data_IF_307657337598
#
_entry.id   IF_307657337598
#
_cell.length_a   1.000
_cell.length_b   1.000
_cell.length_c   1.000
_cell.angle_alpha   90.00
_cell.angle_beta   90.00
_cell.angle_gamma   90.00
#
_symmetry.space_group_name_H-M   'P 1'
#
loop_
_entity.id
_entity.type
_entity.pdbx_description
1 polymer ?
#
# COMPACT_ATOMS: atom_id res chain seq x y z
N UNK A 1 -17.30 -2.82 22.55
CA UNK A 1 -16.29 -2.94 22.93
C UNK A 1 -15.03 -1.63 23.08
N UNK A 2 -15.29 -0.57 23.96
CA UNK A 2 -14.61 0.69 23.88
C UNK A 2 -12.84 0.44 25.07
N UNK A 3 -12.87 -0.46 25.61
CA UNK A 3 -11.84 -1.30 26.51
C UNK A 3 -10.81 -0.90 25.50
N UNK A 4 -10.18 -0.94 24.25
CA UNK A 4 -9.32 -0.85 23.36
C UNK A 4 -8.96 0.47 22.91
N UNK A 5 -7.98 0.66 22.78
CA UNK A 5 -7.33 1.99 21.88
C UNK A 5 -7.64 2.31 20.52
N UNK A 6 -8.34 3.17 20.43
CA UNK A 6 -8.93 3.73 19.07
C UNK A 6 -8.53 4.79 18.18
N UNK A 7 -8.45 5.20 17.19
CA UNK A 7 -7.94 6.46 16.94
C UNK A 7 -9.81 6.56 16.11
N UNK A 8 -10.12 7.90 16.40
CA UNK A 8 -11.51 8.70 15.67
C UNK A 8 -10.48 9.74 14.35
N UNK A 9 -10.92 9.27 12.86
CA UNK A 9 -10.98 9.95 11.98
C UNK A 9 -11.27 10.68 11.70
N UNK A 10 -11.75 11.60 10.42
CA UNK A 10 -12.67 12.32 9.58
C UNK A 10 -12.66 11.30 8.87
N UNK A 11 -14.11 10.73 8.25
CA UNK A 11 -14.45 10.37 7.12
C UNK A 11 -14.24 10.84 5.85
N UNK A 12 -13.35 10.54 5.10
CA UNK A 12 -13.70 10.46 3.73
C UNK A 12 -14.85 10.93 2.91
N UNK A 13 -15.75 11.66 3.01
CA UNK A 13 -17.16 11.64 2.28
C UNK A 13 -17.32 12.06 0.71
N UNK A 14 -16.23 12.79 0.10
CA UNK A 14 -15.94 12.50 -1.80
C UNK A 14 -14.90 12.29 -1.95
N UNK A 15 -14.86 11.10 -1.77
CA UNK A 15 -13.94 10.39 -2.55
C UNK A 15 -13.89 10.49 -3.92
N UNK A 16 -12.68 9.98 -4.90
CA UNK A 16 -12.86 10.05 -6.08
C UNK A 16 -13.43 8.56 -6.80
N UNK A 17 -14.28 8.67 -7.56
CA UNK A 17 -14.97 7.32 -7.81
C UNK A 17 -14.66 6.62 -9.30
N UNK A 18 -14.49 5.62 -9.29
CA UNK A 18 -14.49 4.96 -10.82
C UNK A 18 -15.31 4.03 -11.02
N UNK A 19 -16.60 4.13 -12.35
CA UNK A 19 -18.01 3.91 -12.65
C UNK A 19 -18.96 3.88 -10.86
N UNK A 20 -18.84 4.87 -10.29
CA UNK A 20 -19.15 5.00 -9.13
C UNK A 20 -18.96 3.98 -7.80
N UNK A 21 -17.88 3.24 -7.92
CA UNK A 21 -17.37 2.54 -7.19
C UNK A 21 -16.11 3.84 -6.20
N UNK A 22 -16.14 3.23 -4.95
CA UNK A 22 -15.11 3.68 -3.96
C UNK A 22 -14.01 2.64 -4.27
N UNK A 23 -12.27 3.41 -4.01
CA UNK A 23 -11.43 2.16 -4.29
C UNK A 23 -10.59 3.62 -3.34
N UNK A 24 -9.70 2.22 -2.95
CA UNK A 24 -8.40 2.83 -2.09
C UNK A 24 -6.72 2.01 -3.43
N UNK A 25 -5.62 2.50 -3.24
CA UNK A 25 -4.69 2.29 -3.74
C UNK A 25 -3.30 2.05 -3.14
N UNK A 26 -3.03 0.30 -2.46
CA UNK A 26 -1.90 -0.75 -1.78
C UNK A 26 -0.96 -0.19 -2.82
N UNK A 27 -0.27 0.65 -2.37
CA UNK A 27 1.55 0.58 -2.87
C UNK A 27 2.33 0.21 -2.04
N UNK A 28 3.49 -0.13 -2.43
CA UNK A 28 4.65 -0.64 -1.70
C UNK A 28 5.67 0.04 -1.97
N UNK A 29 6.51 0.57 -0.95
CA UNK A 29 7.61 1.01 -0.69
C UNK A 29 8.32 0.11 0.11
N UNK A 30 9.86 0.53 -0.38
CA UNK A 30 10.61 -0.32 0.32
C UNK A 30 11.84 0.23 0.71
N UNK A 31 12.21 -0.11 2.24
CA UNK A 31 13.16 0.88 2.87
C UNK A 31 14.56 -0.33 3.02
N UNK A 32 15.56 0.42 2.52
CA UNK A 32 16.68 -0.48 2.29
C UNK A 32 17.87 -0.05 3.33
N UNK A 33 18.18 1.20 3.97
CA UNK A 33 19.00 1.67 4.67
C UNK A 33 18.33 3.22 4.97
N UNK A 34 19.36 3.25 6.44
CA UNK A 34 18.24 4.13 7.44
C UNK A 34 19.47 5.25 7.43
N UNK A 35 20.50 5.40 7.15
CA UNK A 35 21.50 6.25 7.19
C UNK A 35 22.90 6.03 6.17
N UNK A 36 22.61 6.69 5.12
CA UNK A 36 21.45 8.24 4.65
C UNK A 36 20.12 7.08 4.09
N UNK A 37 19.09 7.55 4.24
CA UNK A 37 17.49 7.22 3.95
C UNK A 37 17.48 6.82 2.33
N UNK A 38 17.61 5.52 2.47
CA UNK A 38 17.04 5.32 1.31
C UNK A 38 15.35 4.42 1.13
N UNK A 39 15.03 5.22 -0.07
CA UNK A 39 13.49 4.40 0.48
C UNK A 39 13.19 4.81 -1.14
N UNK A 40 12.43 3.53 -1.58
CA UNK A 40 12.02 3.11 -2.96
C UNK A 40 10.88 3.10 -3.10
N UNK A 41 9.49 3.00 -4.14
CA UNK A 41 8.26 3.47 -4.20
C UNK A 41 8.23 2.35 -5.18
N UNK A 42 7.76 1.40 -5.31
CA UNK A 42 7.45 0.22 -6.18
C UNK A 42 6.60 1.00 -7.41
N UNK A 43 6.48 0.81 -8.71
CA UNK A 43 6.25 1.50 -9.87
C UNK A 43 4.66 0.57 -9.71
N UNK A 44 4.24 -0.56 -9.36
CA UNK A 44 3.03 -1.14 -9.54
C UNK A 44 2.20 -0.79 -8.28
N UNK A 45 1.25 -0.98 -8.24
CA UNK A 45 0.38 -1.66 -6.89
C UNK A 45 -1.03 -2.24 -7.38
N UNK A 46 -2.32 -2.22 -6.09
CA UNK A 46 -3.30 -2.51 -6.56
C UNK A 46 -4.12 -1.60 -5.80
N UNK A 47 -5.12 -1.54 -6.63
CA UNK A 47 -6.69 -0.35 -6.39
C UNK A 47 -7.56 -1.59 -5.93
N UNK A 48 -7.87 -1.14 -4.58
CA UNK A 48 -9.19 -1.95 -4.13
C UNK A 48 -10.58 -1.51 -4.07
N UNK A 49 -11.70 -2.03 -5.12
CA UNK A 49 -12.79 -1.25 -5.10
C UNK A 49 -13.89 -1.83 -4.35
N UNK A 50 -14.63 -1.09 -3.33
CA UNK A 50 -15.73 -1.30 -3.05
C UNK A 50 -16.58 -2.32 -4.02
N UNK A 51 -17.36 -2.82 -3.41
CA UNK A 51 -18.59 -3.97 -4.13
C UNK A 51 -19.77 -3.45 -4.41
N UNK A 52 -19.98 -1.94 -3.82
CA UNK A 52 -20.89 -1.47 -4.11
C UNK A 52 -20.92 -0.24 -4.57
N UNK A 53 -22.11 0.62 -5.13
CA UNK A 53 -21.91 2.00 -5.45
C UNK A 53 -21.76 2.92 -4.33
N UNK A 54 -20.79 4.05 -4.24
CA UNK A 54 -20.78 4.85 -3.54
C UNK A 54 -21.97 5.73 -3.19
N UNK A 55 -22.46 5.80 -2.11
CA UNK A 55 -23.63 7.30 -1.90
C UNK A 55 -22.35 8.04 -0.19
N UNK A 56 -22.53 9.17 -0.20
CA UNK A 56 -21.88 10.12 0.61
C UNK A 56 -22.65 9.39 1.73
N UNK A 57 -21.76 9.23 2.91
CA UNK A 57 -21.76 9.10 4.25
C UNK A 57 -23.75 9.62 4.91
N UNK A 58 -24.15 9.09 5.15
CA UNK A 58 -25.10 9.42 6.32
C UNK A 58 -25.59 8.50 7.60
N UNK A 59 -26.80 9.03 8.07
CA UNK A 59 -26.75 7.86 9.71
C UNK A 59 -27.60 7.18 8.59
N UNK A 60 -28.31 6.69 7.74
CA UNK A 60 -28.79 6.08 7.38
C UNK A 60 -28.41 4.58 6.54
N UNK A 61 -27.04 5.12 6.77
CA UNK A 61 -25.81 3.86 5.38
C UNK A 61 -24.73 3.91 5.84
N UNK A 62 -24.77 4.32 7.54
CA UNK A 62 -22.87 3.97 7.84
C UNK A 62 -23.16 2.59 8.37
N UNK A 63 -23.79 1.76 8.13
CA UNK A 63 -23.69 0.33 8.21
C UNK A 63 -23.79 -0.78 6.94
N UNK A 64 -23.66 -0.08 5.92
CA UNK A 64 -23.38 -0.49 4.64
C UNK A 64 -21.77 -0.78 4.49
N UNK A 65 -21.50 -1.30 5.20
CA UNK A 65 -19.62 -1.55 4.78
C UNK A 65 -19.28 -1.67 3.48
N UNK A 66 -19.97 -2.32 2.45
CA UNK A 66 -19.72 -2.72 1.22
C UNK A 66 -19.28 -1.72 -0.09
N UNK A 67 -20.15 -0.62 0.61
CA UNK A 67 -19.51 0.69 -0.62
C UNK A 67 -18.81 1.75 0.54
N UNK A 68 -18.44 1.23 1.83
CA UNK A 68 -17.80 2.41 2.67
C UNK A 68 -16.50 2.14 2.74
N UNK A 69 -15.87 0.61 2.71
CA UNK A 69 -14.59 -0.46 3.41
C UNK A 69 -14.40 -0.94 1.75
N UNK A 70 -13.38 -0.49 1.42
CA UNK A 70 -13.11 -0.99 0.17
C UNK A 70 -11.86 -2.05 0.51
N UNK A 71 -11.39 -2.66 1.61
CA UNK A 71 -11.02 -4.17 2.34
C UNK A 71 -10.92 -5.33 0.91
N UNK A 72 -10.37 -6.05 0.83
CA UNK A 72 -10.48 -7.37 -0.14
C UNK A 72 -10.96 -8.11 1.47
N UNK A 73 -10.80 -8.41 2.46
CA UNK A 73 -11.43 -9.11 3.32
C UNK A 73 -12.53 -9.42 3.35
N UNK A 74 -12.95 -7.73 3.27
CA UNK A 74 -14.82 -7.64 3.49
C UNK A 74 -15.68 -7.82 2.58
N UNK A 75 -14.91 -7.24 1.28
CA UNK A 75 -15.77 -7.45 0.03
C UNK A 75 -15.51 -8.30 -0.73
N UNK A 76 -15.20 -9.49 -0.81
CA UNK A 76 -14.85 -10.79 -1.13
C UNK A 76 -16.34 -11.63 -0.56
N UNK A 77 -16.56 -11.19 0.34
CA UNK A 77 -17.63 -11.81 0.88
C UNK A 77 -19.17 -11.52 0.67
N UNK A 78 -19.20 -10.71 0.00
CA UNK A 78 -20.28 -9.76 -1.16
C UNK A 78 -20.70 -10.67 -1.99
N UNK A 79 -21.90 -11.01 -2.21
CA UNK A 79 -22.34 -11.50 -3.34
C UNK A 79 -22.11 -10.79 -4.80
N UNK A 80 -21.82 -9.53 -4.91
CA UNK A 80 -21.70 -8.68 -5.92
C UNK A 80 -19.81 -8.21 -5.80
N UNK A 81 -18.99 -9.18 -5.81
CA UNK A 81 -18.10 -9.56 -5.98
C UNK A 81 -17.34 -10.20 -6.87
N UNK A 82 -17.09 -9.48 -8.00
CA UNK A 82 -16.65 -10.22 -9.25
C UNK A 82 -14.85 -10.14 -9.19
N UNK A 83 -14.42 -11.11 -9.14
CA UNK A 83 -13.27 -11.19 -9.37
C UNK A 83 -12.35 -10.69 -10.51
N UNK A 84 -11.73 -10.62 -10.83
CA UNK A 84 -10.89 -9.95 -11.76
C UNK A 84 -10.64 -10.94 -12.87
N UNK A 85 -11.47 -11.81 -13.53
CA UNK A 85 -10.94 -12.46 -14.09
C UNK A 85 -10.36 -12.46 -15.40
N UNK A 86 -10.63 -11.14 -15.32
CA UNK A 86 -9.68 -10.14 -17.42
C UNK A 86 -9.05 -9.37 -16.91
N UNK A 87 -7.86 -9.35 -17.92
CA UNK A 87 -7.20 -7.48 -17.81
C UNK A 87 -8.17 -6.82 -18.18
N UNK A 88 -9.36 -6.77 -18.51
CA UNK A 88 -10.52 -5.24 -18.91
C UNK A 88 -11.89 -5.82 -18.15
N UNK A 89 -12.02 -6.65 -17.41
CA UNK A 89 -13.09 -6.90 -16.98
C UNK A 89 -13.59 -5.96 -15.50
N UNK A 90 -14.74 -5.38 -15.36
CA UNK A 90 -15.06 -4.50 -14.45
C UNK A 90 -14.82 -5.23 -13.06
N UNK A 91 -13.63 -6.15 -12.63
CA UNK A 91 -13.29 -6.92 -11.40
C UNK A 91 -13.16 -5.31 -10.19
N UNK A 92 -13.34 -6.40 -9.29
CA UNK A 92 -12.95 -5.59 -7.92
C UNK A 92 -11.47 -5.21 -7.43
N UNK A 93 -10.22 -6.09 -8.42
CA UNK A 93 -9.24 -5.34 -8.13
C UNK A 93 -8.86 -4.80 -9.34
N UNK A 94 -7.85 -3.38 -9.55
CA UNK A 94 -6.71 -3.53 -10.68
C UNK A 94 -5.69 -3.29 -10.33
N UNK A 95 -4.66 -3.55 -11.30
CA UNK A 95 -3.32 -2.61 -11.48
C UNK A 95 -3.38 -1.07 -11.32
N UNK A 96 -2.32 -1.07 -10.38
CA UNK A 96 -2.30 0.56 -10.21
C UNK A 96 -2.14 1.21 -11.91
N UNK A 97 -1.24 0.52 -12.71
CA UNK A 97 -0.99 1.04 -14.43
C UNK A 97 -2.45 1.27 -15.09
N UNK A 98 -3.11 0.02 -14.48
CA UNK A 98 -4.50 0.21 -15.18
C UNK A 98 -5.22 0.93 -14.71
N UNK A 99 -5.58 1.06 -13.33
CA UNK A 99 -5.95 2.16 -12.83
C UNK A 99 -6.04 3.79 -13.21
N UNK A 100 -4.06 3.91 -13.64
CA UNK A 100 -3.65 5.19 -13.99
C UNK A 100 -3.99 5.25 -15.68
N UNK A 101 -3.76 4.16 -16.56
CA UNK A 101 -4.12 4.05 -17.68
C UNK A 101 -5.60 4.53 -17.85
N UNK A 102 -6.68 4.22 -17.02
CA UNK A 102 -8.36 4.39 -17.38
C UNK A 102 -8.23 6.07 -16.79
N UNK A 103 -7.54 6.58 -15.59
CA UNK A 103 -8.04 7.68 -14.85
C UNK A 103 -7.45 8.85 -16.32
N UNK A 104 -6.59 8.48 -17.32
CA UNK A 104 -6.08 9.43 -17.73
C UNK A 104 -6.54 9.87 -19.18
N UNK A 105 -7.24 8.48 -19.61
CA UNK A 105 -8.08 8.16 -21.13
C UNK A 105 -9.30 8.13 -20.56
N UNK A 106 -9.85 8.06 -19.75
CA UNK A 106 -11.27 8.43 -19.40
C UNK A 106 -11.91 9.81 -18.94
N UNK A 107 -11.04 9.71 -18.08
CA UNK A 107 -11.40 10.78 -16.66
C UNK A 107 -10.20 12.12 -17.04
N UNK A 108 -9.55 12.01 -17.92
CA UNK A 108 -8.47 12.85 -18.52
C UNK A 108 -7.80 13.47 -17.26
N UNK A 109 -7.03 12.76 -16.87
CA UNK A 109 -6.43 13.01 -15.38
C UNK A 109 -4.82 13.04 -15.86
N UNK A 110 -4.39 14.03 -14.68
CA UNK A 110 -2.59 14.12 -15.48
C UNK A 110 -2.04 12.89 -14.13
N UNK A 111 -2.27 11.93 -14.68
CA UNK A 111 -1.74 10.56 -13.88
C UNK A 111 -0.06 10.98 -13.33
N UNK A 112 0.50 11.47 -14.46
CA UNK A 112 2.09 11.63 -13.98
C UNK A 112 1.97 12.75 -12.72
N UNK A 113 1.52 13.60 -12.94
CA UNK A 113 1.69 14.69 -11.23
C UNK A 113 0.75 13.84 -9.79
N UNK A 114 -0.16 13.56 -10.76
CA UNK A 114 -0.90 12.59 -9.20
C UNK A 114 0.34 11.67 -8.61
N UNK A 115 0.49 10.60 -9.75
CA UNK A 115 1.90 9.81 -9.32
C UNK A 115 3.23 10.75 -8.21
N UNK A 116 3.69 11.56 -8.85
CA UNK A 116 4.83 12.46 -7.52
C UNK A 116 4.10 13.16 -6.24
N UNK A 117 2.96 13.20 -6.84
CA UNK A 117 1.94 13.70 -5.35
C UNK A 117 2.02 12.79 -4.30
N UNK A 118 1.77 11.13 -4.89
CA UNK A 118 1.72 10.22 -4.03
C UNK A 118 3.27 9.52 -3.34
N UNK A 119 3.86 9.74 -4.31
CA UNK A 119 5.50 9.82 -4.07
C UNK A 119 6.03 10.53 -2.89
N UNK A 120 5.38 11.69 -3.00
CA UNK A 120 5.95 13.29 -1.94
C UNK A 120 5.28 12.89 -0.47
N UNK A 121 3.93 12.63 -0.55
CA UNK A 121 3.28 12.24 0.49
C UNK A 121 4.00 10.45 1.00
N UNK A 122 4.58 10.00 0.37
CA UNK A 122 5.02 8.37 1.04
C UNK A 122 6.19 9.16 1.64
N UNK A 123 7.44 9.62 0.73
CA UNK A 123 8.49 10.09 1.13
C UNK A 123 8.52 11.14 3.09
N UNK A 124 7.18 12.42 2.74
CA UNK A 124 6.92 13.05 3.71
C UNK A 124 6.47 12.28 5.03
N UNK A 125 5.76 10.89 4.83
CA UNK A 125 5.42 10.05 5.83
C UNK A 125 6.65 9.22 7.09
N UNK A 126 7.53 9.32 5.59
CA UNK A 126 8.84 8.44 6.21
C UNK A 126 9.82 9.36 7.04
N UNK A 127 9.65 10.84 6.37
CA UNK A 127 10.67 11.77 6.73
C UNK A 127 10.24 12.11 8.43
N UNK A 128 9.01 12.34 8.73
CA UNK A 128 8.56 12.40 9.91
C UNK A 128 8.73 11.58 10.97
N UNK A 129 8.98 10.36 10.83
CA UNK A 129 9.30 8.89 11.40
C UNK A 129 10.86 8.68 11.62
N UNK A 130 11.75 9.09 10.67
CA UNK A 130 13.06 8.88 10.15
C UNK A 130 13.68 9.69 11.62
N UNK A 131 13.90 9.99 12.19
CA UNK A 131 14.76 10.35 13.28
C UNK A 131 14.99 9.21 14.36
N UNK A 132 13.48 9.02 14.58
CA UNK A 132 13.07 8.23 15.41
C UNK A 132 13.91 6.67 14.88
N UNK A 133 13.75 6.34 13.92
CA UNK A 133 14.54 5.18 13.67
C UNK A 133 15.78 5.07 13.22
N UNK A 134 15.98 5.93 13.03
CA UNK A 134 17.98 6.90 13.10
C UNK A 134 18.72 6.29 14.38
N UNK A 135 17.91 7.35 15.22
CA UNK A 135 18.26 7.04 16.72
C UNK A 135 18.72 5.63 17.03
N UNK A 136 17.52 5.04 16.96
CA UNK A 136 17.25 3.55 17.57
C UNK A 136 17.97 2.44 16.67
N UNK A 137 18.42 2.76 15.74
CA UNK A 137 19.34 1.97 14.20
C UNK A 137 20.45 2.27 14.73
N UNK A 138 21.40 3.63 15.10
CA UNK A 138 22.54 3.15 15.56
C UNK A 138 22.63 3.03 16.60
N UNK A 139 21.57 2.69 17.82
CA UNK A 139 22.26 2.65 19.12
C UNK A 139 21.98 0.63 18.97
N UNK A 140 21.32 0.47 17.73
CA UNK A 140 20.92 -1.29 17.69
C UNK A 140 22.20 -1.78 17.21
N UNK A 141 22.55 -0.90 16.16
CA UNK A 141 23.77 -1.42 15.41
C UNK A 141 25.09 -0.14 15.02
N UNK A 142 25.61 0.01 16.54
CA UNK A 142 26.62 1.32 16.70
C UNK A 142 27.64 0.92 15.59
N UNK A 143 28.06 -0.15 14.90
CA UNK A 143 29.40 -0.53 14.44
C UNK A 143 28.90 -0.29 13.18
N UNK A 144 27.51 -0.40 12.43
CA UNK A 144 27.31 -0.14 11.29
C UNK A 144 27.37 0.81 10.57
N UNK A 145 28.35 1.19 9.65
CA UNK A 145 28.72 2.47 9.14
C UNK A 145 27.74 2.37 7.72
N UNK A 146 27.10 1.39 7.39
CA UNK A 146 26.60 1.29 6.03
C UNK A 146 25.24 1.48 6.12
N UNK A 147 24.43 1.39 7.52
CA UNK A 147 22.84 1.80 7.42
C UNK A 147 21.62 0.38 6.86
N UNK A 148 22.50 -0.15 6.59
CA UNK A 148 21.56 -1.11 5.28
C UNK A 148 21.53 -2.85 6.28
N UNK A 149 21.80 -2.71 7.47
CA UNK A 149 21.80 -4.18 8.12
C UNK A 149 20.20 -4.52 8.33
N UNK A 150 18.92 -3.55 8.47
CA UNK A 150 17.99 -3.65 8.11
C UNK A 150 17.14 -2.79 6.95
N UNK A 151 16.04 -3.91 6.38
CA UNK A 151 15.07 -3.21 5.35
C UNK A 151 13.66 -3.56 5.88
N UNK A 152 13.12 -2.66 4.92
CA UNK A 152 11.33 -3.51 5.38
C UNK A 152 10.41 -2.65 4.28
N UNK A 153 9.65 -3.77 3.81
CA UNK A 153 8.62 -3.35 2.97
C UNK A 153 7.44 -3.70 3.45
N UNK A 154 7.16 -1.90 3.26
CA UNK A 154 5.45 -1.72 3.61
C UNK A 154 4.58 -1.42 2.60
N UNK A 155 3.38 -1.41 2.74
CA UNK A 155 2.55 -1.41 2.34
C UNK A 155 1.37 0.12 2.51
N UNK A 156 1.63 1.25 1.73
CA UNK A 156 0.54 2.58 1.83
C UNK A 156 -0.89 2.04 1.23
N UNK A 157 -1.80 2.22 2.21
CA UNK A 157 -3.49 2.63 1.90
C UNK A 157 -3.17 4.13 1.77
N UNK A 158 -3.32 4.72 0.42
CA UNK A 158 -3.75 5.95 -0.17
C UNK A 158 -4.91 6.04 -0.74
N UNK A 159 -6.25 6.89 -0.06
CA UNK A 159 -7.40 7.18 -0.66
C UNK A 159 -7.14 8.37 -1.75
N UNK A 160 -7.74 9.36 -2.74
CA UNK A 160 -8.05 10.13 -3.15
C UNK A 160 -9.73 10.76 -3.17
N UNK A 161 -9.55 12.12 -2.95
CA UNK A 161 -10.84 12.62 -2.97
C UNK A 161 -11.26 13.09 -4.46
N UNK A 162 -12.41 14.06 -4.21
CA UNK A 162 -12.82 14.29 -5.91
C UNK A 162 -12.24 14.66 -6.15
N UNK A 163 -11.33 15.84 -6.05
CA UNK A 163 -10.17 16.98 -6.19
C UNK A 163 -8.85 16.37 -6.67
N UNK A 164 -8.97 14.88 -6.53
CA UNK A 164 -7.17 14.22 -7.06
C UNK A 164 -6.40 14.46 -5.74
N UNK A 165 -7.04 15.25 -4.45
CA UNK A 165 -5.66 14.59 -3.37
C UNK A 165 -5.47 14.28 -2.85
N UNK A 166 -4.59 13.16 -2.47
CA UNK A 166 -4.12 12.25 -1.57
C UNK A 166 -3.95 12.31 -0.08
N UNK A 167 -4.62 10.75 0.48
CA UNK A 167 -4.61 10.95 1.93
C UNK A 167 -4.22 9.15 1.96
N UNK A 168 -3.08 9.71 3.12
CA UNK A 168 -2.58 8.08 3.40
C UNK A 168 -3.37 7.88 4.50
N UNK A 169 -4.13 6.61 4.25
CA UNK A 169 -5.29 5.97 5.41
C UNK A 169 -3.92 5.47 6.41
N UNK A 170 -3.28 4.38 5.60
CA UNK A 170 -2.66 3.85 7.08
C UNK A 170 -1.01 3.05 5.82
N UNK A 171 -0.55 2.53 7.03
CA UNK A 171 0.65 2.09 6.58
C UNK A 171 1.73 0.87 7.24
N UNK A 172 0.87 0.24 6.41
CA UNK A 172 1.30 -1.66 6.76
C UNK A 172 2.65 -2.30 6.73
N UNK A 173 2.84 -2.65 8.03
CA UNK A 173 4.07 -2.74 8.42
C UNK A 173 4.61 -3.93 7.69
N UNK A 174 3.66 -5.14 7.45
CA UNK A 174 3.55 -5.96 6.93
C UNK A 174 2.13 -6.73 5.75
N UNK A 175 2.68 -5.81 4.75
CA UNK A 175 1.39 -5.86 4.08
C UNK A 175 0.94 -7.49 3.54
N UNK A 176 -0.06 -7.69 3.27
CA UNK A 176 -0.49 -9.05 2.68
C UNK A 176 0.52 -9.00 1.47
N UNK A 177 1.27 -10.53 1.53
CA UNK A 177 1.92 -11.02 0.40
C UNK A 177 0.67 -12.42 -0.05
N UNK A 178 -0.31 -12.87 -0.01
CA UNK A 178 -0.90 -13.78 -0.50
C UNK A 178 -1.38 -13.71 -1.91
N UNK A 179 -1.29 -14.40 -2.88
CA UNK A 179 -1.38 -14.65 -4.28
C UNK A 179 -3.06 -15.31 -4.60
N UNK A 180 -4.07 -14.98 -4.23
CA UNK A 180 -5.17 -15.83 -4.67
C UNK A 180 -5.89 -15.17 -6.00
N UNK A 181 -5.43 -14.24 -6.52
CA UNK A 181 -5.66 -14.05 -8.13
C UNK A 181 -4.07 -13.57 -8.95
N UNK A 182 -4.74 -14.09 -10.21
CA UNK A 182 -3.35 -14.09 -10.88
C UNK A 182 -2.46 -12.72 -11.45
N UNK A 183 -3.74 -11.80 -11.06
CA UNK A 183 -2.85 -10.35 -10.29
C UNK A 183 -1.98 -10.76 -9.08
N UNK A 184 -2.72 -10.58 -8.40
CA UNK A 184 -1.90 -10.80 -6.77
C UNK A 184 -0.93 -11.33 -7.17
N UNK A 185 -0.50 -13.03 -7.88
CA UNK A 185 0.73 -13.54 -8.38
C UNK A 185 2.06 -12.84 -8.92
N UNK A 186 1.67 -12.20 -9.86
CA UNK A 186 2.11 -11.81 -10.91
C UNK A 186 2.88 -10.16 -10.57
N UNK A 187 2.25 -9.30 -9.38
CA UNK A 187 2.36 -8.03 -8.70
C UNK A 187 3.12 -8.48 -7.54
N UNK A 188 2.76 -8.99 -6.82
CA UNK A 188 3.50 -9.72 -5.40
C UNK A 188 4.67 -10.66 -5.99
N UNK A 189 4.59 -11.35 -6.74
CA UNK A 189 5.60 -12.42 -6.97
C UNK A 189 6.63 -11.57 -7.33
N UNK A 190 6.52 -10.18 -7.92
CA UNK A 190 7.85 -9.40 -8.92
C UNK A 190 8.29 -8.74 -7.47
N UNK A 191 7.12 -7.70 -6.88
CA UNK A 191 7.68 -7.31 -5.33
C UNK A 191 8.73 -7.82 -4.48
N UNK A 192 7.96 -9.28 -4.12
CA UNK A 192 9.15 -9.77 -3.19
C UNK A 192 10.54 -10.00 -4.14
N UNK A 193 10.36 -10.56 -5.72
CA UNK A 193 11.72 -10.84 -6.08
C UNK A 193 12.60 -9.14 -6.60
N UNK A 194 12.40 -8.48 -6.84
CA UNK A 194 12.95 -7.18 -7.26
C UNK A 194 12.53 -6.45 -5.56
N UNK A 195 12.13 -6.70 -4.23
CA UNK A 195 12.85 -6.66 -3.19
C UNK A 195 13.88 -7.20 -2.35
N UNK A 196 14.33 -8.55 -2.90
CA UNK A 196 15.19 -9.36 -2.65
C UNK A 196 16.41 -9.48 -3.47
N UNK A 197 15.94 -8.89 -4.96
CA UNK A 197 17.41 -8.21 -5.45
C UNK A 197 17.80 -6.97 -5.21
N UNK A 198 17.12 -5.84 -4.67
CA UNK A 198 17.74 -4.85 -4.48
C UNK A 198 18.81 -4.94 -2.87
N UNK A 199 17.57 -5.64 -1.76
CA UNK A 199 18.36 -5.62 -0.20
C UNK A 199 19.43 -6.43 -0.80
N UNK A 200 19.73 -7.45 -2.10
CA UNK A 200 20.59 -8.04 -2.10
C UNK A 200 21.64 -8.89 -1.00
N UNK A 201 20.52 -9.03 -0.10
CA UNK A 201 21.14 -10.13 1.04
C UNK A 201 22.11 -10.81 0.60
N UNK A 202 23.63 -10.69 1.09
CA UNK A 202 24.32 -11.45 1.71
C UNK A 202 24.45 -13.12 1.50
N UNK A 203 24.91 -14.45 0.84
CA UNK A 203 24.58 -15.56 1.18
C UNK A 203 25.29 -16.06 2.44
N UNK A 204 24.54 -16.16 4.00
CA UNK A 204 25.04 -16.63 4.97
C UNK A 204 25.20 -18.17 5.16
N UNK A 205 26.32 -18.46 5.27
CA UNK A 205 26.03 -19.94 5.93
C UNK A 205 25.79 -20.16 6.86
N UNK A 206 24.55 -20.75 7.19
CA UNK A 206 23.85 -20.62 8.86
C UNK A 206 24.22 -21.98 9.35
N UNK A 207 25.14 -22.69 8.91
CA UNK A 207 25.67 -24.01 9.85
C UNK A 207 26.79 -22.77 9.93
N UNK A 208 28.02 -22.22 9.35
CA UNK A 208 29.20 -21.90 10.18
C UNK A 208 28.76 -20.35 10.88
N UNK A 209 27.52 -20.26 11.08
CA UNK A 209 27.41 -18.84 11.84
C UNK A 209 26.69 -19.06 13.23
N UNK A 210 26.46 -20.13 13.11
CA UNK A 210 25.68 -20.93 14.71
C UNK A 210 26.52 -21.19 15.54
N UNK A 211 28.03 -21.67 14.76
CA UNK A 211 28.89 -22.15 15.34
C UNK A 211 29.71 -20.62 16.05
N UNK A 212 29.67 -19.48 15.28
CA UNK A 212 30.46 -18.37 15.60
C UNK A 212 29.68 -17.55 17.04
N UNK A 213 28.21 -17.91 17.28
CA UNK A 213 27.10 -17.47 18.30
C UNK A 213 27.23 -18.16 19.46
N UNK A 214 27.67 -19.65 19.54
CA UNK A 214 28.05 -20.56 20.67
C UNK A 214 29.24 -20.53 21.47
#
# INVERSE_FOLDING_TARGET
DLTSSQVVQTYLNNPHLIHGHKFDMRVYALITCNSPLRLYVYKEGIARFATERYVPASEENLETLYMHLTNYSINKKNKKFTPTESKNGPGSKWSLKRLFEYMKQEQKVDTAKLWERMKDLILKTFVSVHPQIESRYKRLFPMDYTGGMCFELVGFDIMLDSDLNAYVLEVNRNPSLNMDTDLDKSLKGNVTADTLRLVNPYPIDCKKTEKRFR
#
